data_IF_835962368275
#
_entry.id   IF_835962368275
#
_cell.length_a   1.000
_cell.length_b   1.000
_cell.length_c   1.000
_cell.angle_alpha   90.00
_cell.angle_beta   90.00
_cell.angle_gamma   90.00
#
_symmetry.space_group_name_H-M   'P 1'
#
loop_
_entity.id
_entity.type
_entity.pdbx_description
1 polymer ?
#
# COMPACT_ATOMS: atom_id res chain seq x y z
N UNK A 1 -7.51 -8.83 -19.61
CA UNK A 1 -7.85 -7.45 -18.30
C UNK A 1 -9.54 -7.60 -17.98
N UNK A 2 -10.12 -7.25 -19.31
CA UNK A 2 -11.72 -7.71 -18.76
C UNK A 2 -12.18 -8.65 -17.98
N UNK A 3 -12.03 -9.91 -18.16
CA UNK A 3 -11.74 -10.84 -17.08
C UNK A 3 -11.57 -10.35 -15.04
N UNK A 4 -10.33 -10.11 -15.18
CA UNK A 4 -10.27 -9.34 -14.20
C UNK A 4 -10.94 -8.20 -13.56
N UNK A 5 -11.36 -7.78 -14.22
CA UNK A 5 -12.39 -6.53 -13.88
C UNK A 5 -13.85 -6.82 -13.63
N UNK A 6 -13.83 -8.13 -14.31
CA UNK A 6 -15.32 -9.48 -13.48
C UNK A 6 -15.23 -9.51 -12.40
N UNK A 7 -14.00 -9.36 -11.36
CA UNK A 7 -13.77 -10.08 -9.87
C UNK A 7 -14.34 -8.48 -8.93
N UNK A 8 -15.69 -8.83 -8.76
CA UNK A 8 -16.34 -8.38 -7.86
C UNK A 8 -16.06 -8.12 -6.75
N UNK A 9 -14.80 -9.06 -5.80
CA UNK A 9 -14.26 -8.73 -4.77
C UNK A 9 -13.36 -7.98 -4.44
N UNK A 10 -12.66 -7.24 -5.55
CA UNK A 10 -11.52 -6.69 -5.84
C UNK A 10 -12.16 -5.27 -6.73
N UNK A 11 -12.97 -5.19 -7.70
CA UNK A 11 -13.05 -4.34 -8.56
C UNK A 11 -14.76 -4.11 -8.02
N UNK A 12 -15.44 -2.46 -8.31
CA UNK A 12 -16.38 -1.88 -8.38
C UNK A 12 -16.52 -1.11 -9.64
N UNK A 13 -17.75 -1.45 -10.33
CA UNK A 13 -18.07 -0.61 -11.38
C UNK A 13 -18.61 1.07 -11.11
N UNK A 14 -18.51 2.12 -11.20
CA UNK A 14 -18.77 3.49 -11.03
C UNK A 14 -19.38 4.44 -12.30
N UNK A 15 -20.29 5.02 -12.22
CA UNK A 15 -20.80 5.67 -13.15
C UNK A 15 -20.62 7.03 -13.37
N UNK A 16 -20.15 7.74 -12.39
CA UNK A 16 -20.18 9.29 -12.15
C UNK A 16 -18.62 9.25 -11.69
N UNK A 17 -17.75 10.02 -12.37
CA UNK A 17 -16.55 10.54 -12.18
C UNK A 17 -16.87 11.51 -10.75
N UNK A 18 -16.26 10.98 -9.46
CA UNK A 18 -15.97 11.43 -8.47
C UNK A 18 -14.73 12.26 -8.10
N UNK A 19 -13.76 12.78 -9.25
CA UNK A 19 -12.83 13.44 -9.07
C UNK A 19 -12.94 14.46 -8.68
N UNK A 20 -13.79 15.96 -9.09
CA UNK A 20 -13.71 17.10 -8.64
C UNK A 20 -14.40 16.76 -6.86
N UNK A 21 -15.23 16.31 -7.08
CA UNK A 21 -16.00 15.89 -5.19
C UNK A 21 -14.93 15.44 -4.64
N UNK A 22 -13.77 15.00 -5.16
CA UNK A 22 -13.22 14.03 -3.91
C UNK A 22 -11.66 14.92 -4.00
N UNK A 23 -11.58 15.78 -4.91
CA UNK A 23 -10.43 17.00 -4.47
C UNK A 23 -10.86 17.89 -3.76
N UNK A 24 -12.18 18.70 -3.87
CA UNK A 24 -13.06 19.34 -3.17
C UNK A 24 -13.40 18.50 -1.62
N UNK A 25 -13.62 17.34 -1.27
CA UNK A 25 -13.38 16.64 0.03
C UNK A 25 -11.84 17.10 0.54
N UNK A 26 -10.99 16.55 -0.09
CA UNK A 26 -9.60 16.41 0.32
C UNK A 26 -8.53 17.62 0.65
N UNK A 27 -9.19 18.94 -0.10
CA UNK A 27 -8.76 19.77 0.12
C UNK A 27 -9.75 20.85 1.50
N UNK A 28 -10.82 20.64 1.62
CA UNK A 28 -11.49 20.46 2.99
C UNK A 28 -10.66 20.51 4.47
N UNK A 29 -10.40 18.90 4.10
CA UNK A 29 -10.03 18.42 5.28
C UNK A 29 -8.82 18.92 5.10
N UNK A 30 -7.39 18.82 4.03
CA UNK A 30 -6.27 19.83 4.43
C UNK A 30 -6.31 20.81 5.01
N UNK A 31 -7.40 22.15 4.58
CA UNK A 31 -7.58 23.25 5.66
C UNK A 31 -7.87 23.27 6.61
N UNK A 32 -8.37 22.09 7.60
CA UNK A 32 -8.72 22.10 8.38
C UNK A 32 -7.88 21.70 9.23
N UNK A 33 -7.14 20.52 8.68
CA UNK A 33 -5.87 20.10 9.60
C UNK A 33 -4.73 21.28 9.65
N UNK A 34 -4.42 22.11 8.59
CA UNK A 34 -3.44 23.19 8.17
C UNK A 34 -3.92 24.17 9.82
N UNK A 35 -5.52 24.42 10.17
CA UNK A 35 -5.74 25.28 10.66
C UNK A 35 -5.49 24.66 12.24
N UNK A 36 -5.62 24.06 12.56
CA UNK A 36 -5.28 22.39 13.75
C UNK A 36 -3.66 22.69 13.94
N UNK A 37 -3.08 23.18 13.34
CA UNK A 37 -1.57 22.84 13.25
C UNK A 37 -1.19 21.55 12.84
N UNK A 38 -1.69 20.98 12.54
CA UNK A 38 -1.54 18.99 12.07
C UNK A 38 -0.36 19.25 10.87
N UNK A 39 -0.88 20.03 10.09
CA UNK A 39 0.11 19.96 8.81
C UNK A 39 0.41 21.27 8.41
N UNK A 40 1.39 21.80 8.04
CA UNK A 40 2.56 23.37 8.06
C UNK A 40 1.77 23.75 6.70
N UNK A 41 2.16 24.77 6.24
CA UNK A 41 1.12 25.44 4.86
C UNK A 41 2.33 24.92 3.80
N UNK A 42 3.42 24.28 3.99
CA UNK A 42 4.29 24.19 2.93
C UNK A 42 3.46 22.63 2.81
N UNK A 43 3.66 21.61 3.60
CA UNK A 43 2.81 20.92 3.45
C UNK A 43 1.66 21.07 2.19
N UNK A 44 0.39 21.76 2.79
CA UNK A 44 -0.45 21.97 2.38
C UNK A 44 -0.51 22.33 0.89
N UNK A 45 0.13 22.97 0.50
CA UNK A 45 0.86 23.15 -0.98
C UNK A 45 1.42 21.97 -1.04
N UNK A 46 1.97 21.56 -1.26
CA UNK A 46 2.43 20.51 -1.61
C UNK A 46 1.42 19.37 -1.81
N UNK A 47 0.68 19.02 -0.92
CA UNK A 47 -0.04 18.03 -1.25
C UNK A 47 -2.01 18.35 -1.51
N UNK A 48 -2.21 19.59 -1.84
CA UNK A 48 -3.10 20.37 -2.10
C UNK A 48 -3.13 19.53 -3.75
N UNK A 49 -4.47 18.85 -4.22
CA UNK A 49 -4.32 18.35 -5.58
C UNK A 49 -5.44 19.53 -6.43
N UNK A 50 -5.02 19.96 -7.40
CA UNK A 50 -5.58 20.54 -8.25
C UNK A 50 -5.49 20.06 -9.68
N UNK A 51 -6.36 19.98 -10.40
CA UNK A 51 -6.04 19.04 -12.06
C UNK A 51 -6.09 17.47 -11.63
N UNK A 52 -6.67 17.31 -10.97
CA UNK A 52 -6.69 15.63 -11.04
C UNK A 52 -7.31 14.74 -11.63
N UNK A 53 -7.03 13.52 -12.17
CA UNK A 53 -7.52 12.72 -13.46
C UNK A 53 -7.93 11.43 -12.56
N UNK A 54 -8.62 10.58 -13.05
CA UNK A 54 -8.05 9.11 -12.42
C UNK A 54 -7.46 8.32 -12.72
N UNK A 55 -7.48 7.29 -11.85
CA UNK A 55 -5.82 6.83 -12.25
C UNK A 55 -5.85 5.53 -13.61
N UNK A 56 -4.95 5.33 -13.94
CA UNK A 56 -4.83 4.44 -14.99
C UNK A 56 -4.45 3.02 -14.37
N UNK A 57 -5.23 1.96 -14.98
CA UNK A 57 -5.09 0.74 -14.42
C UNK A 57 -4.39 -0.47 -15.33
N UNK A 58 -2.91 -0.89 -15.47
CA UNK A 58 -2.37 -1.80 -16.82
C UNK A 58 -2.50 -3.30 -16.06
N UNK A 59 -1.98 -4.18 -16.87
CA UNK A 59 -1.37 -5.10 -16.33
C UNK A 59 -0.23 -6.01 -16.63
N UNK A 60 0.44 -6.30 -15.90
CA UNK A 60 1.57 -7.21 -15.81
C UNK A 60 1.76 -8.32 -15.96
N UNK A 61 2.24 -9.09 -17.37
CA UNK A 61 1.99 -10.55 -17.10
C UNK A 61 2.56 -10.92 -16.21
N UNK A 62 2.51 -11.66 -15.30
CA UNK A 62 3.01 -12.91 -14.42
C UNK A 62 3.78 -14.09 -15.43
N UNK A 63 4.97 -13.93 -15.55
CA UNK A 63 5.30 -14.58 -16.20
C UNK A 63 5.97 -15.89 -15.83
N UNK A 64 6.08 -16.18 -14.76
CA UNK A 64 6.59 -17.39 -13.95
C UNK A 64 5.48 -18.17 -13.78
N UNK A 65 4.19 -17.92 -14.12
CA UNK A 65 3.17 -18.80 -14.11
C UNK A 65 2.78 -19.33 -14.82
N UNK A 66 3.34 -20.60 -15.91
CA UNK A 66 3.36 -21.16 -17.12
C UNK A 66 2.05 -21.43 -17.13
N UNK A 67 1.37 -20.84 -17.88
CA UNK A 67 -0.32 -21.44 -18.33
C UNK A 67 -0.31 -20.66 -19.70
N UNK A 68 -1.51 -21.07 -20.44
CA UNK A 68 -1.73 -20.97 -21.97
C UNK A 68 -2.17 -19.44 -21.96
N UNK A 69 -2.56 -18.35 -20.76
CA UNK A 69 -2.64 -17.13 -20.88
C UNK A 69 -1.98 -16.44 -19.84
N UNK A 70 -0.78 -16.22 -19.48
CA UNK A 70 -0.10 -15.59 -18.10
C UNK A 70 -1.40 -15.13 -17.54
N UNK A 71 -1.17 -15.34 -16.08
CA UNK A 71 -2.08 -14.32 -15.43
C UNK A 71 -1.01 -13.09 -15.56
N UNK A 72 -2.33 -11.46 -15.40
CA UNK A 72 -2.06 -10.41 -15.33
C UNK A 72 -1.61 -9.96 -13.44
N UNK A 73 -0.92 -9.56 -13.43
CA UNK A 73 -0.83 -8.06 -12.07
C UNK A 73 -1.37 -7.20 -12.40
N UNK A 74 -2.33 -6.71 -11.91
CA UNK A 74 -3.09 -5.72 -12.29
C UNK A 74 -1.93 -4.36 -11.36
N UNK A 75 -1.58 -3.19 -11.61
CA UNK A 75 -1.34 -1.62 -11.12
C UNK A 75 -1.74 -1.09 -11.56
N UNK A 76 -2.07 0.33 -10.85
CA UNK A 76 -3.33 0.96 -10.41
C UNK A 76 -1.81 2.45 -10.80
N UNK A 77 -1.54 3.07 -11.78
CA UNK A 77 -0.78 4.33 -11.87
C UNK A 77 -1.56 5.63 -11.02
N UNK A 78 -0.94 5.90 -10.19
CA UNK A 78 -1.59 6.56 -9.33
C UNK A 78 -1.44 8.28 -9.54
N UNK A 79 -0.20 8.36 -10.10
CA UNK A 79 0.15 9.73 -10.93
C UNK A 79 -0.84 10.55 -11.00
N UNK A 80 -0.52 12.10 -10.73
CA UNK A 80 -1.87 13.00 -11.32
C UNK A 80 -2.76 12.64 -10.17
N UNK A 81 -3.66 11.59 -9.50
CA UNK A 81 -4.61 11.18 -8.76
C UNK A 81 -4.98 12.11 -7.56
N UNK A 82 -6.36 12.34 -6.98
CA UNK A 82 -6.20 13.37 -5.84
C UNK A 82 -5.08 12.81 -4.90
N UNK A 83 -5.40 11.45 -4.39
CA UNK A 83 -4.63 10.84 -3.48
C UNK A 83 -3.08 11.16 -2.97
N UNK A 84 -2.21 11.48 -4.72
CA UNK A 84 -0.96 11.11 -5.02
C UNK A 84 -0.08 11.83 -3.96
N UNK A 85 -0.46 13.17 -3.57
CA UNK A 85 0.64 14.06 -2.91
C UNK A 85 0.38 13.28 -1.81
N UNK A 86 -0.54 13.48 -1.00
CA UNK A 86 -1.00 13.05 0.05
C UNK A 86 -0.12 11.78 0.69
N UNK A 87 -0.40 10.89 -0.53
CA UNK A 87 0.21 9.73 -0.12
C UNK A 87 1.96 9.59 -0.06
N UNK A 88 2.44 10.45 -1.14
CA UNK A 88 4.01 10.92 -0.70
C UNK A 88 4.17 11.52 0.30
N UNK A 89 3.22 12.43 1.04
CA UNK A 89 3.55 13.13 2.79
C UNK A 89 3.87 12.10 3.39
N UNK A 90 2.48 11.41 3.63
CA UNK A 90 2.53 10.06 4.68
C UNK A 90 3.58 9.26 3.96
N UNK A 91 3.79 8.92 3.46
CA UNK A 91 4.96 8.30 2.93
C UNK A 91 6.70 8.67 3.67
N UNK A 92 6.51 9.96 2.95
CA UNK A 92 7.82 11.00 4.05
C UNK A 92 7.55 10.99 5.79
N UNK A 93 6.40 10.89 6.33
CA UNK A 93 6.26 11.17 7.54
C UNK A 93 6.53 9.66 8.42
N UNK A 94 5.85 8.94 7.79
CA UNK A 94 5.94 7.36 8.06
C UNK A 94 7.26 6.43 7.79
N UNK A 95 8.10 7.08 7.12
CA UNK A 95 9.30 6.51 6.46
C UNK A 95 10.03 5.93 7.87
N UNK A 96 10.24 6.54 8.98
CA UNK A 96 11.19 6.33 10.12
C UNK A 96 10.45 4.79 10.92
N UNK A 97 9.23 4.74 10.65
CA UNK A 97 8.49 3.36 11.35
C UNK A 97 8.69 1.86 10.32
N UNK A 98 9.05 2.24 9.39
CA UNK A 98 9.66 0.89 8.19
C UNK A 98 10.69 -0.21 9.46
N UNK A 99 11.09 0.66 10.21
CA UNK A 99 12.19 -0.39 10.61
C UNK A 99 12.12 -1.34 10.78
N UNK A 100 12.72 -2.73 10.89
CA UNK A 100 12.52 -3.94 11.42
C UNK A 100 13.73 -4.48 11.42
N UNK A 101 14.64 -5.41 12.51
CA UNK A 101 15.76 -5.81 12.69
C UNK A 101 15.64 -7.06 11.05
N UNK A 102 14.65 -7.44 10.67
CA UNK A 102 14.50 -8.40 9.95
C UNK A 102 14.60 -8.48 8.32
N UNK A 103 14.70 -7.16 8.20
CA UNK A 103 14.39 -6.40 6.74
C UNK A 103 15.95 -6.88 6.00
N UNK A 104 15.63 -7.28 4.56
CA UNK A 104 16.56 -7.18 3.60
C UNK A 104 16.47 -6.77 2.72
N UNK A 105 17.46 -5.39 2.04
CA UNK A 105 17.52 -4.19 1.30
C UNK A 105 17.71 -4.73 -0.16
N UNK A 106 18.51 -6.19 -0.40
CA UNK A 106 17.64 -6.25 -1.61
C UNK A 106 18.71 -7.81 -1.85
N UNK A 107 18.44 -8.42 -3.24
CA UNK A 107 18.31 -10.03 -3.46
C UNK A 107 19.96 -9.94 -3.30
N UNK A 108 21.32 -9.12 -3.35
CA UNK A 108 22.80 -9.79 -2.55
C UNK A 108 22.64 -9.53 -1.46
N UNK A 109 21.85 -8.72 -0.59
CA UNK A 109 21.93 -8.97 0.53
C UNK A 109 21.38 -9.78 1.40
N UNK A 110 20.29 -10.25 0.81
CA UNK A 110 19.83 -11.50 0.92
C UNK A 110 20.99 -12.53 0.75
N UNK A 111 21.53 -13.25 -0.28
CA UNK A 111 22.62 -13.89 -0.71
C UNK A 111 23.65 -13.74 0.60
N UNK A 112 24.25 -12.96 0.70
CA UNK A 112 24.74 -12.80 1.92
C UNK A 112 24.77 -13.56 3.35
N UNK A 113 23.65 -13.01 3.85
CA UNK A 113 23.03 -13.63 4.87
C UNK A 113 22.51 -14.94 4.94
N UNK A 114 22.27 -15.23 3.57
CA UNK A 114 22.29 -16.95 3.76
C UNK A 114 23.71 -17.76 3.70
N UNK A 115 24.68 -16.98 2.68
CA UNK A 115 25.65 -17.64 2.95
C UNK A 115 26.82 -18.18 4.14
N UNK A 116 26.19 -16.68 4.80
CA UNK A 116 26.62 -16.58 6.48
C UNK A 116 25.92 -17.33 7.19
N UNK A 117 25.21 -18.13 6.72
CA UNK A 117 24.66 -19.05 8.07
C UNK A 117 25.26 -20.55 7.71
N UNK A 118 25.69 -20.61 9.03
CA UNK A 118 26.39 -21.78 9.32
C UNK A 118 25.53 -23.11 9.37
N UNK A 119 24.61 -23.53 9.53
CA UNK A 119 23.86 -24.18 9.41
C UNK A 119 23.49 -25.76 8.56
N UNK A 120 23.43 -26.63 8.61
CA UNK A 120 23.74 -28.07 7.69
C UNK A 120 22.57 -28.36 7.68
N UNK A 121 21.38 -28.21 8.41
CA UNK A 121 20.18 -28.95 8.48
C UNK A 121 19.20 -27.88 8.97
N UNK A 122 18.51 -26.95 7.45
CA UNK A 122 17.53 -26.48 8.25
C UNK A 122 16.63 -26.38 7.06
N UNK A 123 15.31 -26.14 7.24
CA UNK A 123 14.51 -26.08 5.81
C UNK A 123 13.59 -24.61 5.89
N UNK A 124 14.02 -24.26 4.59
CA UNK A 124 13.49 -23.22 4.35
C UNK A 124 12.02 -23.45 3.87
N UNK A 125 11.20 -22.26 4.17
CA UNK A 125 9.68 -22.01 4.39
C UNK A 125 9.48 -20.69 3.74
N UNK A 126 8.72 -20.54 2.40
CA UNK A 126 8.15 -19.10 1.90
C UNK A 126 7.00 -18.96 2.03
N UNK A 127 6.44 -17.60 2.60
CA UNK A 127 5.02 -16.96 2.76
C UNK A 127 4.65 -16.05 1.55
N UNK A 128 3.69 -16.01 1.30
CA UNK A 128 2.95 -15.27 0.49
C UNK A 128 2.25 -14.22 1.47
N UNK A 129 2.22 -12.83 1.92
CA UNK A 129 1.19 -12.10 2.67
C UNK A 129 0.58 -11.29 1.24
N UNK A 130 -1.16 -11.41 2.03
CA UNK A 130 -1.65 -10.36 1.56
C UNK A 130 -2.12 -9.58 2.63
N UNK A 131 -2.35 -8.15 2.09
CA UNK A 131 -2.18 -7.09 3.27
C UNK A 131 -4.01 -6.44 3.17
N UNK A 132 -4.62 -6.56 3.85
CA UNK A 132 -6.14 -5.88 3.61
C UNK A 132 -6.20 -4.87 4.23
N UNK A 133 -7.47 -4.30 3.32
CA UNK A 133 -7.68 -2.51 3.76
C UNK A 133 -7.89 -2.28 5.40
N UNK A 134 -8.66 -3.41 5.98
CA UNK A 134 -9.90 -3.00 7.11
C UNK A 134 -9.00 -3.45 8.20
N UNK A 135 -7.42 -3.60 8.41
CA UNK A 135 -6.96 -4.27 9.71
C UNK A 135 -6.22 -3.12 10.21
N UNK A 136 -5.65 -2.37 8.87
CA UNK A 136 -4.94 -0.98 9.02
C UNK A 136 -5.14 0.02 10.72
N UNK A 137 -6.13 0.38 10.27
CA UNK A 137 -6.86 1.19 11.34
C UNK A 137 -6.90 1.27 12.78
N UNK A 138 -7.21 -0.05 12.88
CA UNK A 138 -7.48 0.09 14.62
C UNK A 138 -6.22 0.14 15.62
N UNK A 139 -5.31 0.15 15.09
CA UNK A 139 -4.00 0.20 16.06
C UNK A 139 -3.49 1.35 16.90
N UNK A 140 -3.87 2.10 15.67
CA UNK A 140 -3.48 3.54 16.28
C UNK A 140 -4.27 4.21 16.88
N UNK A 141 -4.98 4.25 17.40
CA UNK A 141 -6.15 5.06 18.46
C UNK A 141 -6.31 6.39 18.38
N UNK A 142 -4.98 6.92 18.80
CA UNK A 142 -4.62 7.81 19.71
C UNK A 142 -4.55 9.17 18.80
N UNK A 143 -4.64 9.08 17.53
CA UNK A 143 -4.47 10.01 16.59
C UNK A 143 -5.74 10.59 15.31
N UNK A 144 -6.68 10.84 15.53
CA UNK A 144 -7.88 10.88 14.70
C UNK A 144 -8.04 11.16 13.49
N UNK A 145 -6.68 12.57 13.17
CA UNK A 145 -6.26 12.99 12.46
C UNK A 145 -5.13 12.51 11.58
N UNK A 146 -5.04 11.68 12.58
CA UNK A 146 -3.81 10.34 11.07
C UNK A 146 -4.49 9.33 10.56
N UNK A 147 -5.37 8.38 11.38
CA UNK A 147 -6.78 8.46 10.62
C UNK A 147 -7.19 8.42 9.86
N UNK A 148 -7.73 9.60 9.47
CA UNK A 148 -8.36 10.15 8.50
C UNK A 148 -8.14 10.49 7.78
N UNK A 149 -6.49 10.97 7.52
CA UNK A 149 -5.61 11.11 6.44
C UNK A 149 -4.66 9.50 6.16
N UNK A 150 -4.57 8.66 6.83
CA UNK A 150 -4.58 6.93 6.52
C UNK A 150 -6.32 6.39 5.34
N UNK A 151 -7.07 6.94 5.75
CA UNK A 151 -8.13 6.03 5.30
C UNK A 151 -8.21 6.95 3.80
N UNK A 152 -7.94 8.30 3.90
CA UNK A 152 -8.42 9.06 2.90
C UNK A 152 -7.10 9.28 1.74
N UNK A 153 -5.80 8.60 1.83
CA UNK A 153 -4.58 8.98 0.76
C UNK A 153 -5.00 7.10 0.06
N UNK A 154 -5.55 6.21 0.82
CA UNK A 154 -5.51 4.95 -0.38
C UNK A 154 -7.04 5.03 -0.68
N UNK A 155 -7.86 5.80 0.00
CA UNK A 155 -9.24 5.88 -0.78
C UNK A 155 -9.63 6.03 -2.33
N UNK A 156 -10.51 4.75 -2.62
CA UNK A 156 -11.24 4.92 -3.66
C UNK A 156 -10.70 5.29 -4.80
N UNK A 157 -9.48 5.31 -4.80
CA UNK A 157 -9.06 5.37 -6.66
C UNK A 157 -10.01 5.12 -7.25
N UNK A 158 -10.31 6.15 -8.17
CA UNK A 158 -10.95 5.44 -9.30
C UNK A 158 -10.23 5.28 -10.63
N UNK A 159 -10.11 4.65 -11.81
CA UNK A 159 -9.66 4.76 -13.29
C UNK A 159 -10.60 4.01 -13.75
N UNK A 160 -10.49 4.60 -15.31
CA UNK A 160 -10.80 4.02 -16.25
C UNK A 160 -10.20 3.51 -17.20
N UNK A 161 -10.90 2.52 -18.12
CA UNK A 161 -10.99 1.29 -18.83
C UNK A 161 -11.99 1.06 -19.45
N UNK A 162 -11.53 1.20 -20.65
CA UNK A 162 -12.45 0.82 -22.05
C UNK A 162 -13.81 1.87 -21.58
N UNK A 163 -13.63 2.96 -21.41
CA UNK A 163 -14.47 3.89 -21.61
C UNK A 163 -15.47 3.57 -19.98
N UNK A 164 -15.44 2.58 -19.03
CA UNK A 164 -15.81 2.63 -17.73
C UNK A 164 -14.92 2.97 -16.94
N UNK A 165 -15.99 3.38 -15.93
CA UNK A 165 -15.24 3.64 -14.54
C UNK A 165 -14.88 2.63 -13.56
N UNK A 166 -14.25 2.47 -12.60
CA UNK A 166 -14.15 1.04 -11.55
C UNK A 166 -13.34 1.74 -10.69
N UNK A 167 -13.59 1.27 -9.40
CA UNK A 167 -12.72 1.73 -8.13
C UNK A 167 -12.26 0.21 -7.78
N UNK A 168 -11.37 0.13 -7.16
CA UNK A 168 -10.57 -1.61 -6.67
C UNK A 168 -11.21 -1.07 -5.02
N UNK A 169 -11.64 -1.88 -4.80
CA UNK A 169 -12.46 -2.25 -2.77
C UNK A 169 -11.63 -3.74 -2.39
N UNK A 170 -11.40 -3.38 -1.00
CA UNK A 170 -11.19 -4.90 -0.12
C UNK A 170 -9.48 -4.38 0.24
N UNK A 171 -8.69 -3.76 -1.47
CA UNK A 171 -6.97 -4.07 -0.78
C UNK A 171 -6.75 -3.10 -0.93
N UNK A 172 -5.20 -2.59 -0.27
CA UNK A 172 -4.26 -1.37 -0.69
C UNK A 172 -4.24 -1.37 -2.01
N UNK A 173 -3.98 -0.25 -2.76
CA UNK A 173 -4.26 0.03 -4.42
C UNK A 173 -2.21 -0.51 -4.63
N UNK A 174 -2.03 -1.40 -5.89
CA UNK A 174 -0.76 -1.47 -5.68
C UNK A 174 -0.34 -0.40 -6.71
N UNK A 175 0.90 0.54 -6.46
CA UNK A 175 0.64 1.71 -7.46
C UNK A 175 0.61 2.66 -6.38
N UNK A 176 0.19 2.86 -5.54
CA UNK A 176 -0.34 4.10 -4.58
C UNK A 176 1.24 4.22 -3.67
N UNK A 177 1.95 5.28 -3.21
CA UNK A 177 2.90 5.87 -3.02
C UNK A 177 2.75 5.44 -1.38
N UNK A 178 1.64 5.27 -0.63
CA UNK A 178 2.01 5.00 0.68
C UNK A 178 2.26 3.12 0.63
N UNK A 179 2.01 2.37 -0.18
CA UNK A 179 1.59 1.49 -0.06
C UNK A 179 2.84 0.30 0.53
N UNK A 180 4.01 0.58 0.04
CA UNK A 180 4.69 -0.24 0.43
C UNK A 180 5.66 0.17 1.70
N UNK A 181 5.32 1.50 2.54
CA UNK A 181 5.12 1.59 3.73
C UNK A 181 4.30 1.33 4.16
N UNK A 182 3.43 1.20 4.52
CA UNK A 182 2.03 0.24 4.97
C UNK A 182 2.36 -1.00 5.54
N UNK A 183 2.82 -1.54 3.85
CA UNK A 183 3.23 -3.42 4.31
C UNK A 183 4.10 -3.52 5.18
N UNK A 184 5.34 -2.86 4.98
CA UNK A 184 6.24 -2.29 5.82
C UNK A 184 6.14 -2.85 7.71
N UNK A 185 5.34 -1.57 8.04
CA UNK A 185 4.24 -0.66 9.35
C UNK A 185 3.73 -2.27 9.68
N UNK A 186 3.17 -2.84 8.65
CA UNK A 186 1.87 -3.79 8.22
C UNK A 186 2.61 -5.29 8.96
N UNK A 187 3.89 -5.56 8.04
CA UNK A 187 4.89 -6.69 8.72
C UNK A 187 5.19 -6.62 9.95
N UNK A 188 5.84 -5.50 10.57
CA UNK A 188 6.81 -5.15 11.52
C UNK A 188 5.81 -5.84 12.99
N UNK A 189 3.86 -5.44 13.08
CA UNK A 189 3.90 -6.11 14.24
C UNK A 189 3.71 -7.60 14.29
N UNK A 190 3.47 -8.71 13.23
CA UNK A 190 3.39 -9.90 13.76
C UNK A 190 4.96 -10.48 13.66
N UNK A 191 6.05 -9.67 13.18
CA UNK A 191 7.50 -9.85 13.48
C UNK A 191 7.77 -9.74 15.39
N UNK A 192 7.01 -8.21 15.60
CA UNK A 192 7.45 -7.82 17.10
C UNK A 192 6.90 -8.87 17.97
N UNK A 193 5.42 -9.55 17.42
CA UNK A 193 4.87 -9.89 18.60
C UNK A 193 4.78 -11.83 18.60
N UNK A 194 5.32 -12.46 17.49
CA UNK A 194 5.26 -13.59 17.08
C UNK A 194 6.55 -14.23 17.32
N UNK A 195 7.65 -13.32 17.00
CA UNK A 195 9.15 -14.22 16.68
C UNK A 195 9.72 -14.64 18.51
N UNK A 196 9.27 -14.14 19.63
CA UNK A 196 10.09 -15.00 20.88
C UNK A 196 9.21 -16.35 20.26
N UNK A 197 7.99 -16.61 20.43
CA UNK A 197 7.33 -17.81 19.94
C UNK A 197 7.61 -18.47 19.10
N UNK A 198 8.03 -18.01 18.05
CA UNK A 198 8.25 -19.15 16.54
C UNK A 198 9.99 -19.51 17.17
N UNK A 199 10.72 -18.60 17.71
CA UNK A 199 12.15 -18.77 17.85
C UNK A 199 12.03 -20.39 19.36
N UNK A 200 10.82 -20.35 19.97
CA UNK A 200 10.75 -20.98 21.25
C UNK A 200 10.53 -22.30 19.81
N UNK A 201 9.53 -22.73 18.75
CA UNK A 201 9.46 -23.44 18.01
C UNK A 201 10.39 -23.81 17.12
N UNK A 202 11.34 -23.58 17.37
CA UNK A 202 13.06 -24.17 16.47
C UNK A 202 12.76 -22.77 15.26
N UNK A 203 12.51 -21.64 15.09
CA UNK A 203 12.54 -20.75 14.05
C UNK A 203 13.77 -20.22 14.17
N UNK A 204 14.71 -20.56 13.48
CA UNK A 204 16.38 -20.36 13.31
C UNK A 204 17.25 -18.68 12.47
N UNK A 205 15.82 -18.61 11.05
CA UNK A 205 15.85 -17.35 11.18
C UNK A 205 15.08 -16.78 10.41
N UNK A 206 14.58 -15.57 10.37
CA UNK A 206 13.96 -14.84 9.41
C UNK A 206 14.10 -13.61 8.53
N UNK A 207 13.64 -13.66 7.38
CA UNK A 207 13.79 -12.44 6.15
C UNK A 207 12.22 -12.11 5.81
N UNK A 208 12.52 -10.59 5.83
CA UNK A 208 11.32 -9.68 5.02
C UNK A 208 12.11 -9.33 3.72
#
# INVERSE_FOLDING_TARGET
METLLQDQTTFKRIYDDPTISDEDRLIRLLLRLEKEGFITNEEYNMVKSIDSRPARLYGLPKLHKAKEKYPLRPVTSAIKTVGYGLGKMLTNRLSHLRTSPYGVNDSFDFLNKIKSSKNVDKRMVSFDVELPRTKQCSKYKRRIHFQTLLRTAPSDTHFTFNNNMYVQINRVEIGAPLAPVIADIFMAHPETTLMDRLIQLGLCEWYR
#
